data_IF_904253919817
#
_entry.id   IF_904253919817
#
_cell.length_a   1.000
_cell.length_b   1.000
_cell.length_c   1.000
_cell.angle_alpha   90.00
_cell.angle_beta   90.00
_cell.angle_gamma   90.00
#
_symmetry.space_group_name_H-M   'P 1'
#
loop_
_entity.id
_entity.type
_entity.pdbx_description
1 polymer ?
#
# COMPACT_ATOMS: atom_id res chain seq x y z
N UNK A 1 16.21 -30.08 50.52
CA UNK A 1 16.05 -28.79 50.38
C UNK A 1 16.70 -28.29 48.92
N UNK A 2 16.04 -28.14 47.68
CA UNK A 2 16.18 -27.75 46.64
C UNK A 2 15.08 -26.58 46.30
N UNK A 3 15.39 -25.23 46.08
CA UNK A 3 14.59 -23.78 45.41
C UNK A 3 14.99 -24.17 44.47
N UNK A 4 13.82 -25.03 43.25
CA UNK A 4 13.78 -24.48 41.98
C UNK A 4 13.67 -22.74 41.52
N UNK A 5 14.58 -22.68 40.81
CA UNK A 5 14.75 -20.94 40.02
C UNK A 5 13.27 -21.49 38.90
N UNK A 6 12.28 -20.45 39.05
CA UNK A 6 11.40 -20.20 38.72
C UNK A 6 11.73 -19.27 37.13
N UNK A 7 11.60 -19.63 36.48
CA UNK A 7 12.11 -19.15 35.01
C UNK A 7 11.23 -17.74 34.92
N UNK A 8 11.87 -16.54 34.24
CA UNK A 8 11.12 -14.94 33.79
C UNK A 8 10.35 -15.51 32.70
N UNK A 9 8.88 -14.89 33.17
CA UNK A 9 7.67 -15.56 32.37
C UNK A 9 7.80 -14.49 30.81
N UNK A 10 8.38 -15.01 29.94
CA UNK A 10 8.07 -14.73 28.55
C UNK A 10 6.72 -14.02 28.46
N UNK A 11 6.42 -12.46 28.00
CA UNK A 11 5.15 -12.32 28.47
C UNK A 11 4.34 -12.65 26.71
N UNK A 12 3.48 -13.45 27.22
CA UNK A 12 2.24 -13.60 26.12
C UNK A 12 1.96 -12.22 25.71
N UNK A 13 1.87 -11.31 24.37
CA UNK A 13 1.46 -10.28 23.96
C UNK A 13 0.09 -10.64 23.75
N UNK A 14 -1.13 -10.40 23.92
CA UNK A 14 -2.53 -10.68 24.00
C UNK A 14 -3.25 -10.06 22.57
N UNK A 15 -3.88 -10.89 21.67
CA UNK A 15 -4.03 -10.43 20.68
C UNK A 15 -4.51 -8.68 20.46
N UNK A 16 -5.44 -8.65 20.93
CA UNK A 16 -5.57 -7.04 21.43
C UNK A 16 -4.50 -6.41 21.67
N UNK A 17 -3.16 -6.65 22.02
CA UNK A 17 -2.29 -5.56 22.18
C UNK A 17 -1.38 -5.86 20.88
N UNK A 18 -0.90 -6.83 19.92
CA UNK A 18 -1.06 -7.06 18.63
C UNK A 18 -1.44 -6.23 17.89
N UNK A 19 -2.94 -5.98 17.68
CA UNK A 19 -3.82 -5.59 16.89
C UNK A 19 -3.48 -3.67 17.12
N UNK A 20 -3.68 -3.18 18.53
CA UNK A 20 -2.85 -1.92 19.02
C UNK A 20 -1.61 -1.76 18.24
N UNK A 21 -0.55 -2.18 18.36
CA UNK A 21 1.02 -2.44 18.51
C UNK A 21 0.56 -2.16 16.86
N UNK A 22 0.18 -3.32 15.74
CA UNK A 22 -0.04 -2.83 13.89
C UNK A 22 -0.34 -1.24 13.94
N UNK A 23 -1.63 -1.21 14.64
CA UNK A 23 -2.48 0.22 14.03
C UNK A 23 -1.54 1.41 14.82
N UNK A 24 -0.38 1.49 15.72
CA UNK A 24 0.72 2.35 15.99
C UNK A 24 1.66 2.34 15.14
N UNK A 25 2.27 0.93 14.36
CA UNK A 25 2.97 1.11 13.26
C UNK A 25 2.20 2.00 12.09
N UNK A 26 1.37 1.58 11.43
CA UNK A 26 0.72 1.95 10.19
C UNK A 26 0.02 3.45 10.73
N UNK A 27 0.11 4.11 11.73
CA UNK A 27 0.32 5.37 11.96
C UNK A 27 1.30 5.94 11.93
N UNK A 28 2.76 5.57 12.11
CA UNK A 28 4.19 6.17 11.55
C UNK A 28 4.03 6.32 10.68
N UNK A 29 3.87 4.82 9.81
CA UNK A 29 4.05 4.84 8.89
C UNK A 29 3.69 5.59 7.48
N UNK A 30 2.54 5.60 7.65
CA UNK A 30 1.89 6.71 7.31
C UNK A 30 1.97 8.39 7.47
N UNK A 31 2.69 8.75 8.47
CA UNK A 31 3.16 10.08 8.55
C UNK A 31 4.41 9.95 7.57
N UNK A 32 5.95 8.55 7.77
CA UNK A 32 6.58 8.75 6.96
C UNK A 32 6.16 8.65 5.24
N UNK A 33 5.07 8.21 5.03
CA UNK A 33 4.47 8.73 3.66
C UNK A 33 4.73 9.92 3.24
N UNK A 34 4.32 10.58 3.62
CA UNK A 34 5.32 12.18 3.31
C UNK A 34 5.98 12.56 2.40
N UNK A 35 7.28 11.60 2.33
CA UNK A 35 8.25 11.79 1.55
C UNK A 35 9.44 12.38 2.70
N UNK A 36 9.05 13.08 3.80
CA UNK A 36 10.34 13.48 4.53
C UNK A 36 10.64 12.80 5.58
N UNK A 37 12.12 12.85 6.14
CA UNK A 37 12.02 12.50 7.12
C UNK A 37 11.99 12.69 7.96
N UNK A 38 11.38 11.97 9.11
CA UNK A 38 10.93 12.53 10.30
C UNK A 38 11.87 12.28 11.43
N UNK A 39 12.09 13.28 12.58
CA UNK A 39 12.92 12.77 13.91
C UNK A 39 11.65 12.47 14.95
N UNK A 40 12.10 11.02 15.96
CA UNK A 40 11.12 11.17 16.86
C UNK A 40 10.24 12.26 17.82
N UNK A 41 10.36 13.02 17.22
CA UNK A 41 9.99 14.50 18.45
C UNK A 41 8.87 14.81 17.29
N UNK A 42 8.54 14.66 16.17
CA UNK A 42 7.95 15.19 14.98
C UNK A 42 6.93 14.05 14.97
N UNK A 43 7.29 12.66 15.11
CA UNK A 43 6.23 11.52 14.98
C UNK A 43 5.51 11.59 16.87
N UNK A 44 6.05 12.17 17.43
CA UNK A 44 4.76 12.18 19.02
C UNK A 44 4.23 13.29 18.48
N UNK A 45 4.25 14.53 17.89
CA UNK A 45 3.48 15.20 17.69
C UNK A 45 2.56 14.88 16.59
N UNK A 46 2.83 14.50 15.49
CA UNK A 46 1.55 14.21 14.44
C UNK A 46 0.87 12.70 14.81
N UNK A 47 1.62 12.24 15.43
CA UNK A 47 0.65 10.86 15.99
C UNK A 47 -0.26 10.84 17.12
N UNK A 48 0.60 12.10 18.01
CA UNK A 48 0.08 11.95 19.61
C UNK A 48 0.42 10.88 20.07
N UNK A 49 1.40 10.07 20.12
CA UNK A 49 1.93 8.74 20.74
C UNK A 49 3.31 9.19 21.84
N UNK A 50 3.12 8.20 22.59
CA UNK A 50 4.60 8.65 23.70
C UNK A 50 5.64 8.69 22.93
N UNK A 51 6.65 9.19 23.31
CA UNK A 51 8.21 8.79 23.18
C UNK A 51 8.52 7.74 22.83
N UNK A 52 8.14 6.80 24.15
CA UNK A 52 8.96 5.54 24.54
C UNK A 52 8.15 4.89 23.27
N UNK A 53 7.06 4.92 22.64
CA UNK A 53 6.25 4.01 22.07
C UNK A 53 6.55 4.06 20.71
N UNK A 54 6.56 5.50 20.40
CA UNK A 54 7.29 6.16 19.01
C UNK A 54 8.70 5.46 19.11
N UNK A 55 10.01 5.15 19.61
CA UNK A 55 11.21 4.93 19.76
C UNK A 55 10.78 3.15 19.52
N UNK A 56 10.23 2.81 20.26
CA UNK A 56 9.82 1.16 20.05
C UNK A 56 9.23 0.92 18.53
N UNK A 57 8.51 1.17 18.51
CA UNK A 57 7.80 1.04 17.42
C UNK A 57 9.12 1.28 15.94
N UNK A 58 9.42 2.12 16.10
CA UNK A 58 10.57 2.48 14.97
C UNK A 58 11.94 1.72 14.97
N UNK A 59 12.18 1.62 16.05
CA UNK A 59 13.19 -0.30 16.16
C UNK A 59 12.50 -1.38 15.83
N UNK A 60 11.66 -1.59 16.14
CA UNK A 60 10.72 -2.89 15.71
C UNK A 60 10.70 -2.87 13.56
N UNK A 61 10.54 -1.67 13.55
CA UNK A 61 10.42 -1.22 11.94
C UNK A 61 11.24 -0.82 10.89
N UNK A 62 12.74 -0.26 11.70
CA UNK A 62 14.02 -0.29 11.32
C UNK A 62 14.80 -1.72 11.39
N UNK A 63 14.65 -2.18 11.95
CA UNK A 63 14.83 -4.40 12.29
C UNK A 63 14.49 -4.83 11.00
N UNK A 64 13.00 -4.88 10.90
CA UNK A 64 12.28 -5.38 9.61
C UNK A 64 12.24 -4.66 8.08
N UNK A 65 13.34 -3.83 8.24
CA UNK A 65 13.61 -2.82 6.82
C UNK A 65 12.18 -2.25 6.34
N UNK A 66 11.33 -1.82 7.46
CA UNK A 66 10.41 -0.82 6.77
C UNK A 66 10.80 0.79 7.01
N UNK A 67 11.49 1.22 7.93
CA UNK A 67 11.95 1.95 7.68
C UNK A 67 13.79 2.10 8.02
N UNK A 68 14.26 3.21 7.61
CA UNK A 68 15.55 3.29 7.56
C UNK A 68 16.26 4.82 8.26
N UNK A 69 17.23 4.55 9.75
CA UNK A 69 17.17 5.76 10.28
C UNK A 69 18.69 6.44 9.46
N UNK A 70 18.41 7.61 9.37
CA UNK A 70 19.42 8.78 9.04
C UNK A 70 19.47 9.94 10.15
N UNK A 71 20.63 10.66 9.44
CA UNK A 71 20.74 12.07 10.02
C UNK A 71 20.13 13.19 9.53
N UNK A 72 19.59 14.31 10.06
CA UNK A 72 19.21 15.27 9.81
C UNK A 72 20.38 16.03 9.48
N UNK A 73 20.81 16.79 8.57
CA UNK A 73 21.73 18.00 8.35
C UNK A 73 21.57 18.98 9.17
N UNK A 74 21.26 19.06 10.03
CA UNK A 74 20.84 20.56 10.92
C UNK A 74 21.93 21.17 10.80
N UNK A 75 21.74 22.27 10.11
CA UNK A 75 22.29 23.52 9.92
C UNK A 75 22.62 24.58 11.02
N UNK A 76 22.63 23.63 12.70
CA UNK A 76 22.82 24.58 14.05
C UNK A 76 23.90 23.72 14.77
N UNK A 77 24.53 24.55 15.81
CA UNK A 77 25.75 24.11 16.90
C UNK A 77 25.42 22.77 17.84
N UNK A 78 24.11 21.99 16.69
CA UNK A 78 23.91 21.04 17.76
C UNK A 78 23.94 19.72 17.36
N UNK A 79 24.15 18.48 18.14
CA UNK A 79 24.46 16.80 17.50
C UNK A 79 23.52 16.67 17.02
N UNK A 80 23.76 16.48 15.49
CA UNK A 80 22.84 15.49 14.59
C UNK A 80 21.92 14.80 14.96
N UNK A 81 19.99 15.09 14.99
CA UNK A 81 19.30 14.47 15.02
C UNK A 81 18.69 13.08 13.89
N UNK A 82 18.50 11.66 14.41
CA UNK A 82 18.28 10.94 13.93
C UNK A 82 16.82 11.14 13.50
N UNK A 83 17.03 10.65 12.28
CA UNK A 83 15.48 10.88 11.40
C UNK A 83 14.78 9.67 10.43
N UNK A 84 14.08 9.18 10.44
CA UNK A 84 13.35 8.31 9.64
C UNK A 84 12.61 8.32 8.83
N UNK A 85 12.85 7.32 7.60
CA UNK A 85 12.07 7.45 6.29
C UNK A 85 12.00 5.77 6.19
N UNK A 86 10.77 5.88 5.16
CA UNK A 86 10.53 4.31 4.71
C UNK A 86 11.51 4.10 4.12
N UNK A 87 11.83 2.80 4.15
CA UNK A 87 12.71 1.84 3.45
C UNK A 87 12.10 1.23 2.03
N UNK A 88 13.19 1.79 1.61
CA UNK A 88 12.64 2.00 -0.28
C UNK A 88 12.69 0.08 -0.84
N UNK A 89 13.79 -0.66 -0.15
CA UNK A 89 13.94 -2.35 -1.21
C UNK A 89 13.13 -2.88 0.23
N UNK A 90 12.01 -2.82 1.16
CA UNK A 90 11.21 -3.10 1.71
C UNK A 90 10.40 -4.65 0.57
N UNK A 91 10.15 -3.70 -0.10
CA UNK A 91 9.41 -4.73 -1.42
C UNK A 91 8.77 -3.89 -2.53
N UNK A 92 8.28 -4.20 -3.51
CA UNK A 92 7.47 -3.15 -4.12
C UNK A 92 6.05 -3.45 -4.33
N UNK A 93 4.66 -2.47 -4.75
CA UNK A 93 3.60 -2.62 -4.80
C UNK A 93 3.21 -1.98 -6.57
N UNK A 94 2.35 -3.20 -6.68
CA UNK A 94 1.83 -2.94 -8.17
C UNK A 94 0.38 -2.43 -8.24
N UNK A 95 0.05 -1.09 -9.01
CA UNK A 95 -1.10 -0.62 -9.34
C UNK A 95 -1.70 -1.62 -11.10
N UNK A 96 -2.83 -1.62 -10.89
CA UNK A 96 -3.31 -2.34 -12.19
C UNK A 96 -5.00 -2.24 -12.56
N UNK A 97 -5.14 -0.98 -13.91
CA UNK A 97 -6.11 -0.45 -13.89
C UNK A 97 -6.58 -1.54 -14.88
N UNK A 98 -7.62 -2.25 -15.14
CA UNK A 98 -8.04 -2.77 -15.55
C UNK A 98 -8.94 -2.14 -16.52
N UNK A 99 -8.99 -1.71 -17.64
CA UNK A 99 -9.58 -1.02 -18.94
C UNK A 99 -10.84 -2.39 -20.17
N UNK A 100 -11.45 -1.92 -20.51
CA UNK A 100 -12.13 -3.02 -21.67
C UNK A 100 -11.38 -3.50 -22.35
N UNK A 101 -10.39 -3.03 -22.93
CA UNK A 101 -9.24 -3.32 -24.31
C UNK A 101 -8.01 -3.44 -23.90
N UNK A 102 -7.69 -2.96 -22.48
CA UNK A 102 -6.16 -2.82 -22.07
C UNK A 102 -5.85 -2.57 -20.78
N UNK A 103 -5.18 -2.53 -19.87
CA UNK A 103 -4.44 -2.53 -18.97
C UNK A 103 -3.43 -1.66 -19.02
N UNK A 104 -3.06 -0.76 -17.74
CA UNK A 104 -1.95 -0.49 -17.43
C UNK A 104 -1.64 -1.05 -16.03
N UNK A 105 -0.57 -0.93 -16.17
CA UNK A 105 0.31 -1.62 -14.64
C UNK A 105 1.22 -0.69 -14.30
N UNK A 106 1.74 -0.45 -13.43
CA UNK A 106 2.94 0.68 -12.32
C UNK A 106 3.18 -0.31 -11.32
N UNK A 107 4.04 -0.31 -10.93
CA UNK A 107 5.19 -0.82 -9.86
C UNK A 107 6.08 0.06 -9.53
N UNK A 108 5.85 0.21 -8.37
CA UNK A 108 6.42 1.21 -7.27
C UNK A 108 7.08 0.78 -5.73
N UNK A 109 8.11 1.37 -5.63
CA UNK A 109 8.73 1.00 -4.27
C UNK A 109 7.55 1.09 -3.53
N UNK A 110 7.66 0.81 -2.15
CA UNK A 110 6.72 0.81 -0.87
C UNK A 110 7.00 2.29 -0.27
N UNK A 111 8.08 3.38 -0.53
CA UNK A 111 7.98 4.51 -0.56
C UNK A 111 7.43 5.11 -1.32
N UNK A 112 7.08 4.74 -2.42
CA UNK A 112 6.64 5.14 -4.01
C UNK A 112 7.03 5.45 -4.99
N UNK A 113 8.18 5.19 -4.92
CA UNK A 113 9.15 5.36 -6.16
C UNK A 113 8.85 4.71 -7.81
N UNK A 114 8.09 5.15 -8.49
CA UNK A 114 7.71 4.53 -9.85
C UNK A 114 8.73 3.41 -10.70
N UNK A 115 8.91 2.95 -10.29
CA UNK A 115 10.03 1.73 -11.30
C UNK A 115 10.08 1.43 -12.67
N UNK A 116 8.70 0.92 -12.81
CA UNK A 116 8.62 0.92 -14.46
C UNK A 116 6.95 1.02 -14.69
N UNK A 117 6.48 0.91 -16.26
CA UNK A 117 5.04 1.18 -16.08
C UNK A 117 4.71 0.84 -17.48
N UNK A 118 3.95 -0.02 -17.40
CA UNK A 118 3.55 -0.67 -18.50
C UNK A 118 1.91 -1.25 -18.91
N UNK A 119 1.66 -0.77 -20.68
CA UNK A 119 0.41 -0.91 -20.83
C UNK A 119 0.21 -2.03 -22.35
N UNK A 120 -0.71 -2.49 -21.88
CA UNK A 120 -1.16 -3.78 -23.03
C UNK A 120 -2.99 -3.76 -23.67
N UNK A 121 -2.98 -4.22 -24.37
CA UNK A 121 -4.11 -5.03 -25.00
C UNK A 121 -4.52 -6.09 -24.64
N UNK A 122 -5.76 -5.90 -23.96
CA UNK A 122 -6.66 -7.11 -23.27
C UNK A 122 -7.54 -7.67 -24.14
N UNK A 123 -7.71 -8.91 -24.59
CA UNK A 123 -8.84 -9.46 -25.82
C UNK A 123 -9.87 -10.10 -24.45
N UNK A 124 -11.07 -9.16 -25.42
CA UNK A 124 -12.61 -9.24 -24.25
C UNK A 124 -13.09 -10.22 -24.97
N UNK A 125 -13.04 -11.47 -25.44
CA UNK A 125 -13.79 -12.47 -25.93
C UNK A 125 -13.62 -13.22 -24.63
N UNK A 126 -12.98 -13.47 -23.89
CA UNK A 126 -12.50 -14.72 -23.24
C UNK A 126 -12.51 -14.39 -21.51
N UNK A 127 -13.47 -14.63 -20.83
CA UNK A 127 -13.07 -14.05 -19.50
C UNK A 127 -12.23 -15.02 -19.38
N UNK A 128 -11.37 -16.28 -18.80
CA UNK A 128 -10.59 -17.03 -18.59
C UNK A 128 -9.01 -16.49 -19.10
N UNK A 129 -9.05 -16.31 -20.52
CA UNK A 129 -7.68 -15.88 -21.01
C UNK A 129 -7.38 -14.54 -20.74
N UNK A 130 -8.38 -13.35 -20.82
CA UNK A 130 -8.52 -11.66 -20.21
C UNK A 130 -7.38 -12.11 -18.75
N UNK A 131 -7.92 -13.01 -18.02
CA UNK A 131 -7.32 -12.93 -16.65
C UNK A 131 -6.28 -13.13 -16.57
N UNK A 132 -5.57 -14.75 -17.27
CA UNK A 132 -4.53 -15.15 -17.83
C UNK A 132 -3.62 -13.69 -18.21
N UNK A 133 -3.64 -13.36 -19.48
CA UNK A 133 -3.01 -12.11 -19.80
C UNK A 133 -3.00 -10.98 -18.51
N UNK A 134 -3.86 -10.83 -17.60
CA UNK A 134 -3.77 -10.03 -16.51
C UNK A 134 -2.40 -10.39 -15.58
N UNK A 135 -2.72 -11.57 -15.15
CA UNK A 135 -2.16 -11.94 -14.12
C UNK A 135 -0.70 -12.32 -14.83
N UNK A 136 -0.42 -13.21 -16.44
CA UNK A 136 1.14 -12.76 -16.66
C UNK A 136 2.20 -11.67 -16.83
N UNK A 137 1.05 -10.79 -17.18
CA UNK A 137 1.32 -9.31 -17.24
C UNK A 137 1.91 -8.77 -16.02
N UNK A 138 1.28 -8.66 -14.37
CA UNK A 138 1.59 -8.93 -13.52
C UNK A 138 3.17 -9.74 -12.79
N UNK A 139 2.90 -10.81 -13.55
CA UNK A 139 4.08 -12.01 -12.77
C UNK A 139 5.60 -10.89 -13.70
N UNK A 140 5.42 -10.72 -14.97
CA UNK A 140 6.23 -9.98 -15.89
C UNK A 140 6.85 -8.71 -15.31
N UNK A 141 5.97 -7.83 -15.17
CA UNK A 141 6.23 -6.69 -14.01
C UNK A 141 7.07 -7.08 -12.80
N UNK A 142 6.39 -8.18 -11.79
CA UNK A 142 6.87 -8.65 -10.52
C UNK A 142 8.50 -8.65 -10.83
N UNK A 143 8.78 -9.70 -11.83
CA UNK A 143 9.64 -10.54 -12.07
C UNK A 143 10.68 -9.28 -12.46
N UNK A 144 10.54 -8.36 -13.52
CA UNK A 144 11.58 -7.14 -13.71
C UNK A 144 11.98 -6.08 -12.52
N UNK A 145 11.37 -6.56 -11.55
CA UNK A 145 11.71 -5.01 -10.59
C UNK A 145 12.30 -6.33 -9.39
N UNK A 146 12.31 -7.41 -9.59
CA UNK A 146 12.45 -8.23 -8.51
C UNK A 146 13.70 -7.86 -7.48
N UNK A 147 14.17 -7.14 -8.12
CA UNK A 147 15.69 -6.60 -7.01
C UNK A 147 15.11 -5.60 -5.70
N UNK A 148 13.72 -5.09 -6.09
CA UNK A 148 13.75 -4.20 -4.97
C UNK A 148 12.62 -4.99 -3.95
N UNK A 149 13.06 -6.31 -3.55
CA UNK A 149 12.11 -7.42 -2.76
C UNK A 149 10.94 -7.65 -2.97
N UNK A 150 10.07 -8.42 -2.46
CA UNK A 150 8.78 -9.03 -2.78
C UNK A 150 7.61 -7.82 -3.30
N UNK A 151 6.70 -8.68 -3.76
CA UNK A 151 5.58 -8.31 -3.78
C UNK A 151 4.78 -8.01 -3.14
N UNK A 152 4.37 -6.51 -2.52
CA UNK A 152 3.81 -6.80 -1.04
C UNK A 152 2.29 -6.93 -1.01
N UNK A 153 2.15 -5.75 -2.33
CA UNK A 153 0.35 -5.84 -2.27
C UNK A 153 0.14 -5.58 -3.41
N UNK A 154 -1.14 -5.69 -4.05
CA UNK A 154 -2.00 -5.29 -5.32
C UNK A 154 -2.81 -4.37 -5.73
N UNK A 155 -3.09 -3.37 -6.03
CA UNK A 155 -4.40 -2.99 -5.90
C UNK A 155 -4.69 -2.50 -7.22
N UNK A 156 -5.85 -2.86 -7.20
CA UNK A 156 -6.42 -2.91 -9.25
C UNK A 156 -7.59 -2.44 -8.95
N UNK A 157 -7.83 -1.36 -10.11
CA UNK A 157 -8.93 -0.81 -10.73
C UNK A 157 -9.79 -1.35 -12.05
N UNK A 158 -10.52 -1.56 -11.73
CA UNK A 158 -11.70 -1.92 -13.17
C UNK A 158 -13.25 -1.60 -13.02
N UNK A 159 -13.52 -1.74 -14.51
CA UNK A 159 -14.99 -0.97 -14.71
C UNK A 159 -16.45 -1.73 -14.02
N UNK A 160 -17.14 -1.46 -13.25
CA UNK A 160 -18.45 -1.88 -12.57
C UNK A 160 -18.78 -1.58 -11.25
N UNK A 161 -19.55 -1.79 -10.75
CA UNK A 161 -20.00 -1.87 -9.48
C UNK A 161 -19.36 -3.02 -8.39
N UNK A 162 -18.09 -2.66 -7.92
CA UNK A 162 -17.43 -3.64 -6.73
C UNK A 162 -17.79 -3.39 -5.48
N UNK A 163 -17.89 -4.32 -5.09
CA UNK A 163 -18.03 -4.48 -3.36
C UNK A 163 -17.02 -4.31 -2.54
N UNK A 164 -17.54 -4.07 -1.11
CA UNK A 164 -16.14 -3.90 -0.18
C UNK A 164 -15.13 -5.10 -0.25
N UNK A 165 -15.63 -6.20 -0.69
CA UNK A 165 -14.72 -7.54 -0.75
C UNK A 165 -14.26 -7.77 -2.55
N UNK A 166 -14.17 -6.89 -3.06
CA UNK A 166 -13.15 -6.53 -4.44
C UNK A 166 -13.94 -7.54 -5.16
N UNK A 167 -15.51 -8.04 -5.08
CA UNK A 167 -15.99 -8.66 -6.22
C UNK A 167 -16.67 -7.50 -7.34
N UNK A 168 -16.58 -8.29 -8.42
CA UNK A 168 -17.74 -7.11 -9.63
C UNK A 168 -18.81 -7.88 -8.99
N UNK A 169 -19.70 -7.04 -8.75
CA UNK A 169 -21.31 -6.91 -8.54
C UNK A 169 -21.76 -6.93 -9.98
N UNK A 170 -21.62 -6.44 -10.65
CA UNK A 170 -21.97 -5.93 -12.14
C UNK A 170 -20.97 -5.09 -13.25
N UNK A 171 -20.60 -5.50 -14.28
CA UNK A 171 -20.17 -4.39 -15.37
C UNK A 171 -20.66 -4.90 -16.50
N UNK A 172 -20.72 -3.59 -17.01
CA UNK A 172 -21.99 -3.28 -18.32
C UNK A 172 -21.02 -3.14 -19.53
N UNK A 173 -19.90 -3.25 -18.99
CA UNK A 173 -18.60 -3.18 -19.76
C UNK A 173 -17.86 -4.22 -20.39
N UNK A 174 -17.57 -5.43 -19.29
CA UNK A 174 -17.19 -6.72 -19.48
C UNK A 174 -18.60 -7.31 -18.56
N UNK A 175 -19.11 -7.69 -19.34
CA UNK A 175 -20.62 -8.59 -18.89
C UNK A 175 -20.10 -10.06 -17.96
N UNK A 176 -18.78 -10.65 -18.62
CA UNK A 176 -18.44 -11.93 -18.37
C UNK A 176 -17.80 -11.76 -17.06
N UNK A 177 -17.03 -10.76 -16.66
CA UNK A 177 -16.67 -10.21 -15.21
C UNK A 177 -17.87 -10.34 -14.00
N UNK A 178 -19.14 -9.99 -14.41
CA UNK A 178 -20.02 -10.25 -13.23
C UNK A 178 -19.87 -11.38 -12.71
N UNK A 179 -20.17 -11.13 -11.55
CA UNK A 179 -20.09 -11.75 -10.32
C UNK A 179 -18.70 -12.76 -9.83
N UNK A 180 -17.39 -12.21 -10.76
CA UNK A 180 -16.42 -12.70 -10.30
C UNK A 180 -16.15 -12.12 -9.25
N UNK A 181 -14.89 -12.64 -8.30
CA UNK A 181 -14.57 -12.24 -6.69
C UNK A 181 -12.88 -11.80 -7.59
N UNK A 182 -12.64 -11.19 -8.19
CA UNK A 182 -11.20 -10.66 -9.16
C UNK A 182 -10.51 -10.70 -7.20
N UNK A 183 -10.83 -9.90 -6.31
CA UNK A 183 -9.60 -9.48 -5.28
C UNK A 183 -9.10 -10.57 -5.00
N UNK A 184 -10.19 -12.22 -4.64
CA UNK A 184 -9.64 -13.17 -4.34
C UNK A 184 -8.88 -13.94 -5.19
N UNK A 185 -9.62 -13.93 -6.68
CA UNK A 185 -8.88 -14.94 -7.44
C UNK A 185 -7.56 -14.34 -8.01
N UNK A 186 -7.15 -12.67 -7.94
CA UNK A 186 -5.85 -12.09 -7.97
C UNK A 186 -5.19 -12.75 -6.89
N UNK A 187 -5.55 -12.43 -5.69
CA UNK A 187 -4.50 -12.89 -4.37
C UNK A 187 -4.19 -14.29 -4.74
N UNK A 188 -4.82 -15.23 -4.82
CA UNK A 188 -4.74 -16.62 -4.52
C UNK A 188 -4.00 -17.13 -5.92
N UNK A 189 -4.23 -16.29 -6.90
CA UNK A 189 -3.23 -16.59 -7.99
C UNK A 189 -1.89 -16.35 -7.91
N UNK A 190 -1.38 -14.90 -7.41
CA UNK A 190 -0.15 -14.38 -7.58
C UNK A 190 0.23 -14.01 -5.98
N UNK A 191 -0.38 -15.22 -5.08
CA UNK A 191 -0.15 -15.13 -3.66
C UNK A 191 0.65 -14.06 -2.93
N UNK A 192 0.03 -13.00 -2.97
CA UNK A 192 -0.13 -11.83 -2.65
C UNK A 192 -1.89 -11.01 -2.36
N UNK A 193 -1.52 -9.91 -0.83
CA UNK A 193 -3.24 -8.95 -1.26
C UNK A 193 -3.25 -8.46 -1.77
N UNK A 194 -4.38 -8.58 -2.37
CA UNK A 194 -5.00 -7.78 -3.13
C UNK A 194 -6.19 -7.02 -3.31
N UNK A 195 -6.25 -5.56 -3.17
CA UNK A 195 -7.25 -4.60 -3.35
C UNK A 195 -8.32 -4.38 -4.46
N UNK A 196 -9.50 -4.76 -4.91
CA UNK A 196 -10.37 -3.60 -5.92
C UNK A 196 -11.01 -3.00 -5.93
N UNK A 197 -10.78 -2.30 -6.37
CA UNK A 197 -12.18 -1.60 -6.45
C UNK A 197 -12.54 -0.31 -8.17
N UNK A 198 -13.60 -0.10 -8.16
CA UNK A 198 -13.62 0.85 -9.44
C UNK A 198 -12.72 1.82 -9.51
N UNK A 199 -12.85 1.90 -10.84
CA UNK A 199 -11.50 2.70 -12.03
C UNK A 199 -11.74 4.28 -10.90
N UNK A 200 -13.03 4.77 -10.77
CA UNK A 200 -13.07 5.99 -10.53
C UNK A 200 -13.17 6.51 -8.90
N UNK A 201 -13.53 5.75 -8.18
CA UNK A 201 -12.93 5.32 -6.83
C UNK A 201 -11.80 5.04 -6.67
N UNK A 202 -10.39 4.24 -7.41
CA UNK A 202 -9.33 4.16 -6.99
C UNK A 202 -9.06 5.31 -7.52
N UNK A 203 -9.03 5.90 -8.44
CA UNK A 203 -8.89 7.37 -9.07
C UNK A 203 -8.86 8.65 -8.11
N UNK A 204 -9.91 8.52 -7.57
CA UNK A 204 -10.72 9.73 -6.47
C UNK A 204 -9.41 9.53 -5.08
N UNK A 205 -9.17 7.90 -4.79
CA UNK A 205 -8.69 7.89 -3.46
C UNK A 205 -7.01 8.28 -3.72
N UNK A 206 -6.47 8.03 -5.00
CA UNK A 206 -4.99 8.04 -5.62
C UNK A 206 -4.91 9.85 -5.26
N UNK A 207 -5.60 10.66 -5.78
CA UNK A 207 -6.11 11.94 -6.27
C UNK A 207 -6.07 12.88 -4.51
N UNK A 208 -6.95 12.33 -3.81
CA UNK A 208 -6.97 12.22 -2.69
C UNK A 208 -6.05 12.45 -1.66
N UNK A 209 -5.27 11.47 -1.92
CA UNK A 209 -3.62 10.81 -1.07
C UNK A 209 -2.95 12.13 -1.44
N UNK A 210 -2.50 11.51 -2.69
CA UNK A 210 -1.46 12.88 -3.38
C UNK A 210 -1.54 14.58 -3.18
N UNK A 211 -3.41 15.02 -2.69
CA UNK A 211 -3.13 16.09 -2.17
C UNK A 211 -3.01 16.52 -0.96
N UNK A 212 -3.16 15.54 0.04
CA UNK A 212 -2.81 15.35 1.40
C UNK A 212 -1.60 15.11 1.72
N UNK A 213 -1.11 14.16 0.82
CA UNK A 213 0.92 14.38 1.08
C UNK A 213 1.46 15.96 0.55
N UNK A 214 1.08 16.68 -0.05
CA UNK A 214 1.27 18.34 -0.27
C UNK A 214 0.79 19.32 0.16
N UNK A 215 -0.08 19.10 1.04
CA UNK A 215 -0.59 20.16 1.93
C UNK A 215 -1.48 20.98 1.77
N UNK A 216 -2.23 20.42 0.49
CA UNK A 216 -3.46 20.71 -0.32
C UNK A 216 -4.54 20.51 -0.08
N UNK A 217 -5.48 19.78 0.72
CA UNK A 217 -6.15 19.01 1.70
C UNK A 217 -5.85 19.32 3.19
N UNK A 218 -6.66 19.86 3.73
CA UNK A 218 -7.04 19.53 5.22
C UNK A 218 -7.43 18.14 5.78
N UNK A 219 -7.00 17.37 6.83
CA UNK A 219 -7.18 16.48 7.02
C UNK A 219 -8.78 15.88 7.25
N UNK A 220 -9.77 16.92 7.25
CA UNK A 220 -11.36 16.80 7.65
C UNK A 220 -11.71 17.24 6.43
N UNK A 221 -10.90 17.49 5.17
CA UNK A 221 -11.78 17.36 4.08
C UNK A 221 -11.93 16.29 2.92
N UNK A 222 -13.28 16.54 2.22
CA UNK A 222 -14.13 15.96 1.78
C UNK A 222 -13.74 15.79 0.71
N UNK A 223 -13.56 15.16 -0.90
CA UNK A 223 -12.93 15.15 -2.04
C UNK A 223 -14.57 14.58 -2.91
N UNK A 224 -14.74 15.49 -3.86
CA UNK A 224 -15.67 14.48 -4.77
C UNK A 224 -14.83 14.85 -6.50
N UNK A 225 -14.67 13.46 -6.88
CA UNK A 225 -14.15 13.42 -8.30
C UNK A 225 -15.57 13.15 -9.61
N UNK A 226 -15.15 14.21 -10.21
CA UNK A 226 -16.04 13.52 -11.22
C UNK A 226 -15.36 13.44 -12.90
N UNK A 227 -15.88 12.27 -13.43
CA UNK A 227 -15.02 12.08 -14.47
C UNK A 227 -16.14 11.79 -15.58
N UNK A 228 -15.73 12.72 -16.77
CA UNK A 228 -17.03 12.88 -17.84
C UNK A 228 -16.26 12.17 -18.71
N UNK A 229 -16.80 11.33 -19.37
CA UNK A 229 -16.47 10.41 -20.56
C UNK A 229 -17.87 11.14 -21.62
N UNK A 230 -16.96 10.80 -22.82
CA UNK A 230 -17.68 10.90 -24.25
C UNK A 230 -18.46 9.47 -24.04
N UNK A 231 -19.86 9.65 -23.79
CA UNK A 231 -20.50 8.34 -24.13
C UNK A 231 -20.57 7.93 -25.83
N UNK A 232 -20.16 6.86 -26.16
CA UNK A 232 -20.27 6.17 -27.38
C UNK A 232 -21.52 5.48 -27.60
N UNK A 233 -21.93 6.50 -28.07
CA UNK A 233 -24.25 6.28 -28.57
C UNK A 233 -23.69 5.34 -29.65
#
# INVERSE_FOLDING_TARGET
MARGDLGRGEGVVTVAEHDRRSERADDILLELRAGEAMSAADLVESTGLSRPTVISILNDLESSGWVVRGTSDGGGLGRPASVWSLGEDVGIVIGADILVDSMLLVAATFGGTILDARSSRLDQHRPEARLDTVVSAIESLRDACGDKGPLLHLAVSTTGVIDGDGRIVRSDLVPQWTGLDLGRTLSRRLDVPATVDNDINMAAYGEFCQRRQHGRLDTDADMLLVRMTRGLH
#
